data_IF_027392329858
#
_entry.id   IF_027392329858
#
_cell.length_a   1.000
_cell.length_b   1.000
_cell.length_c   1.000
_cell.angle_alpha   90.00
_cell.angle_beta   90.00
_cell.angle_gamma   90.00
#
_symmetry.space_group_name_H-M   'P 1'
#
loop_
_entity.id
_entity.type
_entity.pdbx_description
1 polymer ?
#
# COMPACT_ATOMS: atom_id res chain seq x y z
N UNK A 1 11.32 12.20 -34.41
CA UNK A 1 12.93 12.78 -34.35
C UNK A 1 12.72 12.70 -32.76
N UNK A 2 13.81 11.61 -32.46
CA UNK A 2 14.48 12.27 -30.63
C UNK A 2 14.77 13.43 -30.74
N UNK A 3 14.45 14.41 -29.78
CA UNK A 3 14.83 15.52 -29.43
C UNK A 3 15.42 15.58 -27.83
N UNK A 4 16.98 15.32 -28.50
CA UNK A 4 17.89 15.17 -26.97
C UNK A 4 18.03 16.34 -26.36
N UNK A 5 17.85 16.69 -24.68
CA UNK A 5 17.90 18.24 -24.50
C UNK A 5 18.50 17.70 -23.36
N UNK A 6 19.31 19.06 -22.78
CA UNK A 6 20.47 18.42 -21.64
C UNK A 6 19.58 18.97 -20.08
N UNK A 7 20.05 19.02 -19.51
CA UNK A 7 18.81 19.32 -17.77
C UNK A 7 18.58 20.21 -17.66
N UNK A 8 19.58 21.68 -18.36
CA UNK A 8 19.14 22.83 -18.60
C UNK A 8 18.10 22.99 -19.12
N UNK A 9 17.56 22.50 -20.09
CA UNK A 9 16.32 22.64 -21.40
C UNK A 9 15.60 22.18 -20.62
N UNK A 10 16.09 21.06 -20.30
CA UNK A 10 14.13 20.11 -19.34
C UNK A 10 14.12 21.09 -18.19
N UNK A 11 15.23 21.88 -17.44
CA UNK A 11 14.81 22.91 -16.06
C UNK A 11 13.72 24.11 -16.76
N UNK A 12 14.19 24.65 -18.19
CA UNK A 12 13.36 25.43 -18.46
C UNK A 12 11.97 25.05 -18.99
N UNK A 13 11.82 23.95 -20.16
CA UNK A 13 11.22 23.58 -20.42
C UNK A 13 9.30 23.52 -19.03
N UNK A 14 10.22 23.46 -18.31
CA UNK A 14 8.84 23.20 -17.31
C UNK A 14 9.00 24.33 -16.32
N UNK A 15 9.73 25.08 -16.36
CA UNK A 15 9.95 26.03 -15.59
C UNK A 15 10.58 25.76 -13.71
N UNK A 16 11.27 25.02 -14.06
CA UNK A 16 11.70 24.14 -12.70
C UNK A 16 12.80 24.48 -12.31
N UNK A 17 13.21 24.03 -10.98
CA UNK A 17 15.08 24.38 -10.65
C UNK A 17 15.64 22.98 -11.15
N UNK A 18 17.09 23.43 -11.46
CA UNK A 18 17.74 21.99 -11.37
C UNK A 18 17.66 20.85 -10.13
N UNK A 19 17.86 21.22 -9.05
CA UNK A 19 17.44 20.52 -8.01
C UNK A 19 16.40 19.85 -8.42
N UNK A 20 15.37 20.23 -8.54
CA UNK A 20 13.83 19.47 -9.07
C UNK A 20 14.30 18.37 -10.10
N UNK A 21 15.09 18.52 -11.11
CA UNK A 21 15.11 18.00 -11.99
C UNK A 21 16.06 16.44 -12.00
N UNK A 22 16.86 16.72 -10.77
CA UNK A 22 17.91 15.64 -10.23
C UNK A 22 17.22 15.10 -9.26
N UNK A 23 15.74 15.91 -8.32
CA UNK A 23 15.09 14.77 -7.80
C UNK A 23 14.41 14.23 -8.62
N UNK A 24 13.74 14.44 -9.99
CA UNK A 24 12.70 13.35 -10.74
C UNK A 24 13.78 12.60 -10.99
N UNK A 25 14.77 12.57 -11.67
CA UNK A 25 15.63 11.61 -11.92
C UNK A 25 15.89 10.12 -11.10
N UNK A 26 16.09 11.11 -9.39
CA UNK A 26 15.82 10.13 -8.53
C UNK A 26 14.59 9.39 -8.08
N UNK A 27 13.37 9.90 -8.86
CA UNK A 27 11.81 9.26 -9.27
C UNK A 27 11.55 8.77 -10.18
N UNK A 28 12.67 8.12 -10.87
CA UNK A 28 12.69 7.31 -12.24
C UNK A 28 11.99 8.25 -13.58
N UNK A 29 12.90 9.38 -14.05
CA UNK A 29 12.41 9.75 -14.82
C UNK A 29 13.15 9.61 -15.91
N UNK A 30 12.93 9.15 -16.92
CA UNK A 30 13.83 8.94 -18.34
C UNK A 30 15.04 9.50 -18.35
N UNK A 31 16.07 9.22 -18.89
CA UNK A 31 17.44 10.02 -19.25
C UNK A 31 17.84 8.90 -20.82
N UNK A 32 18.75 9.44 -20.84
CA UNK A 32 19.41 9.05 -22.24
C UNK A 32 20.92 8.61 -22.16
N UNK A 33 21.32 9.55 -21.25
CA UNK A 33 22.94 9.67 -20.68
C UNK A 33 22.81 9.99 -19.55
N UNK A 34 23.00 8.97 -18.27
CA UNK A 34 23.61 9.75 -17.32
C UNK A 34 24.76 10.79 -17.29
N UNK A 35 24.45 11.71 -16.34
CA UNK A 35 25.42 12.78 -16.07
C UNK A 35 26.46 12.47 -14.86
N UNK A 36 27.73 12.57 -15.65
CA UNK A 36 28.62 12.29 -14.44
C UNK A 36 30.06 13.43 -14.62
N UNK A 37 31.10 13.57 -13.53
CA UNK A 37 31.73 14.67 -13.84
C UNK A 37 32.60 14.46 -15.47
N UNK A 38 32.17 15.52 -15.76
CA UNK A 38 33.32 15.26 -17.15
C UNK A 38 31.56 15.19 -18.31
N UNK A 39 30.80 14.32 -17.72
CA UNK A 39 29.68 13.49 -18.87
C UNK A 39 28.68 14.49 -18.73
N UNK A 40 27.72 15.28 -19.89
CA UNK A 40 27.10 15.85 -19.43
C UNK A 40 25.34 15.21 -19.85
N UNK A 41 24.14 15.44 -18.94
CA UNK A 41 22.92 14.71 -18.37
C UNK A 41 22.15 15.05 -20.18
N UNK A 42 21.69 13.85 -20.91
CA UNK A 42 20.96 13.90 -22.03
C UNK A 42 19.75 13.16 -21.64
N UNK A 43 18.85 13.94 -22.47
CA UNK A 43 17.96 13.36 -22.14
C UNK A 43 16.48 13.16 -23.48
N UNK A 44 15.81 12.61 -23.24
CA UNK A 44 14.22 12.54 -24.42
C UNK A 44 13.23 13.12 -24.20
N UNK A 45 13.20 14.81 -24.75
CA UNK A 45 11.91 15.58 -24.11
C UNK A 45 10.61 14.60 -24.21
N UNK A 46 10.35 13.66 -25.05
CA UNK A 46 9.25 13.20 -25.30
C UNK A 46 8.89 12.32 -23.70
N UNK A 47 9.86 11.22 -23.55
CA UNK A 47 10.10 10.58 -22.80
C UNK A 47 9.93 11.39 -21.17
N UNK A 48 10.63 12.07 -21.19
CA UNK A 48 10.21 13.17 -20.40
C UNK A 48 9.11 13.80 -19.37
N UNK A 49 8.03 14.14 -21.22
CA UNK A 49 6.68 14.64 -21.09
C UNK A 49 5.98 13.82 -20.47
N UNK A 50 5.79 12.68 -21.28
CA UNK A 50 4.94 10.81 -20.58
C UNK A 50 5.48 10.60 -18.88
N UNK A 51 6.50 10.95 -18.38
CA UNK A 51 6.47 10.83 -17.00
C UNK A 51 6.28 11.59 -16.66
N UNK A 52 6.51 12.96 -16.72
CA UNK A 52 5.95 14.37 -16.10
C UNK A 52 4.68 14.25 -15.79
N UNK A 53 3.88 13.77 -16.82
CA UNK A 53 2.15 13.86 -16.92
C UNK A 53 1.56 12.84 -15.82
N UNK A 54 2.63 11.59 -16.21
CA UNK A 54 1.92 10.57 -15.07
C UNK A 54 2.57 11.05 -13.84
N UNK A 55 3.68 12.02 -13.61
CA UNK A 55 3.95 12.21 -12.09
C UNK A 55 2.94 13.32 -11.43
N UNK A 56 2.71 14.12 -12.56
CA UNK A 56 1.14 15.47 -12.50
C UNK A 56 0.54 15.24 -11.95
N UNK A 57 -0.01 14.08 -12.70
CA UNK A 57 -1.44 13.79 -12.34
C UNK A 57 -2.03 13.07 -10.95
N UNK A 58 -1.03 12.82 -10.02
CA UNK A 58 -1.18 12.96 -8.49
C UNK A 58 -1.50 14.55 -8.08
N UNK A 59 -2.92 14.48 -7.70
CA UNK A 59 -3.34 15.97 -7.04
C UNK A 59 -2.03 16.42 -5.39
N UNK A 60 -1.45 16.98 -6.06
CA UNK A 60 -0.21 17.22 -4.75
C UNK A 60 -0.96 18.70 -4.02
N UNK A 61 -2.09 18.10 -3.10
CA UNK A 61 -1.86 18.85 -1.92
C UNK A 61 -0.67 19.21 -0.39
N UNK A 62 0.13 20.12 -1.15
CA UNK A 62 1.45 20.22 -0.16
C UNK A 62 0.96 20.96 1.29
N UNK A 63 1.10 19.76 1.88
CA UNK A 63 0.67 20.33 3.17
C UNK A 63 2.06 20.33 4.21
N UNK A 64 1.46 22.17 4.74
CA UNK A 64 2.97 22.20 4.95
C UNK A 64 2.92 21.94 6.40
N UNK A 65 4.07 21.39 6.86
CA UNK A 65 4.38 20.74 8.40
C UNK A 65 4.88 21.84 9.07
N UNK A 66 3.67 21.87 9.97
CA UNK A 66 3.83 23.29 10.76
C UNK A 66 3.05 23.09 12.06
N UNK A 67 3.88 22.06 13.09
CA UNK A 67 3.58 21.97 14.71
C UNK A 67 2.65 20.89 14.84
N UNK A 68 3.15 19.61 14.67
CA UNK A 68 2.14 18.05 14.86
C UNK A 68 1.56 18.77 17.00
N UNK A 69 1.12 19.39 17.10
CA UNK A 69 0.32 19.25 18.63
C UNK A 69 0.06 17.39 19.30
N UNK A 70 -0.03 17.33 20.24
CA UNK A 70 -0.65 16.07 20.39
C UNK A 70 -2.18 15.97 20.08
N UNK A 71 -2.94 14.73 19.48
CA UNK A 71 -3.99 15.15 19.19
C UNK A 71 -5.18 14.75 20.50
N UNK A 72 -6.05 15.30 20.05
CA UNK A 72 -6.97 14.97 20.88
C UNK A 72 -7.57 14.10 20.45
N UNK A 73 -8.79 13.58 22.03
CA UNK A 73 -9.62 12.27 21.57
C UNK A 73 -10.22 12.12 20.11
N UNK A 74 -11.00 13.10 20.21
CA UNK A 74 -11.76 12.90 18.66
C UNK A 74 -10.66 13.16 17.25
N UNK A 75 -9.79 13.86 17.36
CA UNK A 75 -9.01 13.73 16.14
C UNK A 75 -8.26 12.27 16.04
N UNK A 76 -7.99 11.75 17.49
CA UNK A 76 -7.21 10.19 17.24
C UNK A 76 -8.14 9.32 16.81
N UNK A 77 -9.55 9.44 17.05
CA UNK A 77 -10.65 8.74 16.48
C UNK A 77 -10.57 8.18 14.99
N UNK A 78 -10.60 9.55 14.65
CA UNK A 78 -10.53 10.11 13.37
C UNK A 78 -9.15 9.56 12.42
N UNK A 79 -8.20 9.87 13.03
CA UNK A 79 -7.02 9.07 12.44
C UNK A 79 -7.30 7.73 12.31
N UNK A 80 -7.45 6.86 13.36
CA UNK A 80 -8.21 5.48 13.16
C UNK A 80 -9.21 5.09 12.51
N UNK A 81 -10.30 6.28 11.87
CA UNK A 81 -11.17 6.04 10.96
C UNK A 81 -10.40 5.69 9.75
N UNK A 82 -9.35 6.82 9.51
CA UNK A 82 -8.75 7.47 8.08
C UNK A 82 -7.48 5.84 8.13
N UNK A 83 -6.63 5.61 9.02
CA UNK A 83 -6.56 4.53 8.80
C UNK A 83 -7.25 3.01 8.47
N UNK A 84 -8.20 3.30 9.02
CA UNK A 84 -9.32 1.61 8.75
C UNK A 84 -9.86 2.05 7.36
N UNK A 85 -10.06 3.14 6.53
CA UNK A 85 -10.29 3.42 5.18
C UNK A 85 -9.37 2.95 4.24
N UNK A 86 -8.27 3.24 4.29
CA UNK A 86 -7.03 3.05 4.06
C UNK A 86 -6.68 1.06 3.87
N UNK A 87 -6.69 0.70 5.18
CA UNK A 87 -6.43 -0.62 5.23
C UNK A 87 -7.86 -1.44 4.48
N UNK A 88 -8.88 -0.81 4.46
CA UNK A 88 -9.91 -1.58 3.52
C UNK A 88 -9.84 -1.58 2.31
N UNK A 89 -9.06 -0.37 1.44
CA UNK A 89 -9.13 0.12 -0.10
C UNK A 89 -7.53 0.09 -0.53
N UNK A 90 -6.37 -0.25 0.43
CA UNK A 90 -4.72 -0.60 -0.03
C UNK A 90 -4.98 -1.67 -0.70
N UNK A 91 -5.56 -2.98 -0.65
CA UNK A 91 -5.83 -4.26 -1.20
C UNK A 91 -6.14 -4.19 -1.93
N UNK A 92 -7.37 -3.98 -2.56
CA UNK A 92 -8.13 -3.67 -3.51
C UNK A 92 -7.66 -3.08 -4.94
N UNK A 93 -6.86 -1.96 -4.62
CA UNK A 93 -6.25 -1.20 -5.45
C UNK A 93 -5.25 -1.81 -6.15
N UNK A 94 -3.98 -2.66 -5.21
CA UNK A 94 -3.22 -3.42 -5.64
C UNK A 94 -3.40 -4.48 -6.60
N UNK A 95 -4.83 -5.05 -6.07
CA UNK A 95 -5.09 -6.17 -7.14
C UNK A 95 -5.43 -5.72 -7.91
N UNK A 96 -6.23 -5.13 -8.42
CA UNK A 96 -6.39 -4.14 -9.75
C UNK A 96 -4.73 -4.12 -10.63
N UNK A 97 -4.74 -3.21 -9.55
CA UNK A 97 -3.42 -2.84 -10.36
C UNK A 97 -2.51 -3.46 -11.04
N UNK A 98 -2.27 -5.36 -10.28
CA UNK A 98 -1.65 -6.00 -10.65
C UNK A 98 -2.20 -6.86 -11.73
N UNK A 99 -3.37 -6.71 -11.59
CA UNK A 99 -4.03 -7.47 -12.95
C UNK A 99 -3.86 -6.58 -14.30
N UNK A 100 -4.17 -5.16 -14.29
CA UNK A 100 -3.96 -4.50 -15.20
C UNK A 100 -2.48 -4.03 -15.41
N UNK A 101 -1.50 -3.80 -15.20
CA UNK A 101 -0.07 -4.91 -15.07
C UNK A 101 0.23 -6.02 -15.81
N UNK A 102 -0.28 -6.56 -15.86
CA UNK A 102 -0.25 -8.14 -16.82
C UNK A 102 0.06 -9.60 -15.53
N UNK A 103 -0.45 -9.42 -14.10
CA UNK A 103 0.01 -9.83 -13.13
C UNK A 103 -0.83 -11.49 -13.13
N UNK A 104 -0.94 -12.45 -12.81
CA UNK A 104 -1.42 -13.53 -11.87
C UNK A 104 -2.34 -13.28 -11.61
N UNK A 105 -3.63 -14.21 -11.27
CA UNK A 105 -4.92 -13.65 -10.37
C UNK A 105 -4.08 -14.25 -8.73
N UNK A 106 -3.40 -14.56 -8.62
CA UNK A 106 -2.86 -15.50 -7.30
C UNK A 106 -1.73 -14.24 -6.98
N UNK A 107 -0.95 -13.64 -7.89
CA UNK A 107 0.11 -12.39 -7.30
C UNK A 107 -1.16 -11.33 -7.01
N UNK A 108 -1.96 -11.23 -7.61
CA UNK A 108 -3.22 -9.85 -7.31
C UNK A 108 -3.52 -10.08 -5.83
N UNK A 109 -4.13 -11.61 -5.88
CA UNK A 109 -4.59 -11.93 -4.47
C UNK A 109 -3.74 -11.67 -2.93
N UNK A 110 -2.41 -12.06 -3.61
CA UNK A 110 -1.44 -12.35 -2.35
C UNK A 110 -1.34 -10.65 -2.28
N UNK A 111 -0.90 -9.70 -3.33
CA UNK A 111 -0.93 -8.51 -3.09
C UNK A 111 -2.06 -7.52 -2.01
N UNK A 112 -2.86 -8.00 -2.59
CA UNK A 112 -4.11 -7.56 -2.06
C UNK A 112 -4.40 -7.91 -0.52
N UNK A 113 -3.96 -9.49 0.15
CA UNK A 113 -3.78 -9.58 1.55
C UNK A 113 -3.15 -9.21 1.99
N UNK A 114 -1.45 -9.34 1.48
CA UNK A 114 -0.05 -8.28 2.01
C UNK A 114 -0.51 -6.94 2.29
N UNK A 115 -0.91 -6.02 1.45
CA UNK A 115 -1.29 -4.54 1.64
C UNK A 115 -2.06 -4.22 2.91
N UNK A 116 -3.20 -5.29 2.67
CA UNK A 116 -4.08 -5.13 3.79
C UNK A 116 -3.13 -5.07 5.18
N UNK A 117 -2.74 -6.51 5.43
CA UNK A 117 -2.58 -6.69 6.63
C UNK A 117 -1.58 -5.72 6.92
N UNK A 118 -0.65 -5.43 6.09
CA UNK A 118 0.85 -4.64 6.46
C UNK A 118 0.49 -3.42 6.63
N UNK A 119 -0.36 -2.80 6.25
CA UNK A 119 -0.85 -1.49 6.30
C UNK A 119 -1.36 -1.16 8.11
N UNK A 120 -2.26 -2.01 7.75
CA UNK A 120 -3.00 -2.68 9.30
C UNK A 120 -1.68 -2.47 10.59
N UNK A 121 -0.78 -3.47 10.53
CA UNK A 121 -0.06 -3.59 11.35
C UNK A 121 1.12 -2.20 11.81
N UNK A 122 1.65 -1.81 10.70
CA UNK A 122 2.38 -0.56 10.80
C UNK A 122 1.23 0.53 11.39
N UNK A 123 -0.03 0.68 10.78
CA UNK A 123 -0.58 1.85 11.50
C UNK A 123 -0.69 1.67 12.43
N UNK A 124 -1.09 0.17 13.51
CA UNK A 124 -1.70 -0.01 14.71
C UNK A 124 -0.61 0.27 15.40
N UNK A 125 0.67 -0.40 14.85
CA UNK A 125 2.29 0.41 15.53
C UNK A 125 2.47 1.94 16.02
N UNK A 126 2.04 2.12 14.96
CA UNK A 126 2.08 4.05 14.83
C UNK A 126 1.43 4.64 15.58
N UNK A 127 -0.18 4.28 15.99
CA UNK A 127 -1.16 4.74 17.15
C UNK A 127 -0.75 3.86 18.34
N UNK A 128 -0.23 3.01 18.88
CA UNK A 128 0.34 2.61 20.01
C UNK A 128 1.35 3.45 20.24
N UNK A 129 2.18 3.70 19.94
CA UNK A 129 3.13 4.77 20.04
C UNK A 129 2.69 5.83 20.58
N UNK A 130 1.78 6.33 20.29
CA UNK A 130 0.62 7.22 20.72
C UNK A 130 -0.59 7.41 21.67
N UNK A 131 -0.42 6.16 22.02
CA UNK A 131 -1.58 5.87 23.04
C UNK A 131 -2.66 5.66 22.90
N UNK A 132 -3.27 5.29 21.80
CA UNK A 132 -4.36 4.70 21.43
C UNK A 132 -3.91 3.28 21.13
N UNK A 133 -4.06 2.30 21.69
CA UNK A 133 -3.92 1.01 21.97
C UNK A 133 -5.08 0.27 21.66
N UNK A 134 -5.42 -1.43 21.50
CA UNK A 134 -6.31 -2.12 21.54
C UNK A 134 -7.43 -1.64 19.87
N UNK A 135 -6.87 -1.65 18.88
CA UNK A 135 -7.45 -1.27 17.50
C UNK A 135 -6.97 -2.23 16.99
N UNK A 136 -7.84 -2.97 16.02
CA UNK A 136 -7.78 -4.34 15.23
C UNK A 136 -8.45 -3.47 14.08
N UNK A 137 -7.80 -2.52 13.33
CA UNK A 137 -7.90 -1.87 11.81
C UNK A 137 -8.55 -3.13 10.97
N UNK A 138 -8.20 -4.44 10.68
CA UNK A 138 -8.83 -5.06 9.81
C UNK A 138 -9.86 -5.66 10.55
N UNK A 139 -10.15 -6.08 11.18
CA UNK A 139 -11.39 -6.64 11.98
C UNK A 139 -12.57 -5.67 12.69
N UNK A 140 -11.96 -4.44 12.83
CA UNK A 140 -12.68 -3.29 12.56
C UNK A 140 -13.22 -3.13 11.27
N UNK A 141 -12.40 -2.45 10.14
CA UNK A 141 -12.97 -2.18 8.71
C UNK A 141 -12.86 -2.88 7.52
N UNK A 142 -12.52 -3.65 7.61
CA UNK A 142 -12.29 -4.42 6.48
C UNK A 142 -13.53 -5.79 6.37
N UNK A 143 -14.43 -5.87 5.50
CA UNK A 143 -15.75 -6.55 4.96
C UNK A 143 -14.83 -7.42 4.27
N UNK A 144 -15.87 -9.03 3.97
CA UNK A 144 -15.80 -9.61 2.72
C UNK A 144 -16.45 -8.75 1.46
N UNK A 145 -17.53 -7.90 1.51
CA UNK A 145 -17.82 -7.08 0.36
C UNK A 145 -17.09 -5.91 -0.21
N UNK A 146 -16.21 -5.53 0.31
CA UNK A 146 -15.06 -5.01 0.19
C UNK A 146 -13.78 -5.49 -0.52
N UNK A 147 -13.75 -6.35 -0.97
CA UNK A 147 -13.08 -7.26 -1.19
C UNK A 147 -13.32 -7.21 -3.01
N UNK A 148 -12.16 -7.13 -3.65
CA UNK A 148 -11.96 -7.06 -5.53
C UNK A 148 -13.79 -8.51 -5.88
N UNK A 149 -13.70 -8.13 -7.23
CA UNK A 149 -14.73 -8.88 -7.91
C UNK A 149 -13.82 -10.00 -7.91
N UNK A 150 -13.09 -10.86 -7.73
CA UNK A 150 -12.28 -11.91 -8.05
C UNK A 150 -12.70 -13.03 -8.95
N UNK A 151 -13.47 -13.10 -9.23
CA UNK A 151 -14.12 -13.80 -10.49
C UNK A 151 -13.68 -12.52 -11.71
N UNK A 152 -14.55 -11.65 -11.85
CA UNK A 152 -13.98 -10.73 -12.65
C UNK A 152 -12.19 -10.39 -12.79
N UNK A 153 -11.57 -10.29 -11.64
CA UNK A 153 -10.20 -9.84 -11.58
C UNK A 153 -9.80 -11.20 -12.75
N UNK A 154 -10.15 -12.25 -12.20
CA UNK A 154 -9.37 -13.53 -12.48
C UNK A 154 -9.45 -13.40 -14.02
N UNK A 155 -10.99 -12.72 -14.98
CA UNK A 155 -11.63 -13.25 -16.41
C UNK A 155 -10.39 -12.21 -17.39
N UNK A 156 -10.28 -11.25 -16.25
CA UNK A 156 -9.21 -9.85 -16.76
C UNK A 156 -7.88 -10.36 -16.93
N UNK A 157 -7.18 -11.13 -16.21
CA UNK A 157 -6.37 -11.85 -15.86
C UNK A 157 -6.04 -12.97 -17.12
N UNK A 158 -7.05 -13.33 -17.50
CA UNK A 158 -7.35 -14.63 -18.64
C UNK A 158 -7.05 -15.64 -17.67
N UNK A 159 -7.78 -16.26 -17.11
CA UNK A 159 -7.99 -17.43 -15.94
C UNK A 159 -9.30 -17.59 -15.25
N UNK A 160 -9.49 -18.46 -14.48
CA UNK A 160 -10.78 -18.74 -13.79
C UNK A 160 -10.32 -18.34 -12.21
N UNK A 161 -10.86 -18.01 -10.84
CA UNK A 161 -10.74 -17.65 -9.51
C UNK A 161 -10.99 -19.20 -9.22
N UNK A 162 -9.77 -20.09 -8.50
CA UNK A 162 -9.56 -20.70 -7.78
C UNK A 162 -9.36 -20.49 -6.19
N UNK A 163 -10.05 -19.63 -5.25
CA UNK A 163 -10.00 -19.18 -4.09
C UNK A 163 -8.62 -20.42 -3.25
N UNK A 164 -8.55 -21.18 -3.08
CA UNK A 164 -8.08 -22.70 -2.63
C UNK A 164 -6.44 -22.66 -3.06
N UNK A 165 -6.37 -22.35 -4.26
CA UNK A 165 -5.10 -22.24 -5.20
C UNK A 165 -4.19 -20.99 -4.87
N UNK A 166 -5.21 -19.57 -4.60
CA UNK A 166 -4.83 -18.53 -4.21
C UNK A 166 -4.25 -18.45 -2.73
N UNK A 167 -4.91 -19.19 -1.99
CA UNK A 167 -4.77 -19.58 -0.39
C UNK A 167 -3.26 -20.30 0.14
N UNK A 168 -3.03 -21.11 -1.25
CA UNK A 168 -2.05 -22.24 -1.19
C UNK A 168 -0.55 -20.98 -1.55
N UNK A 169 -1.33 -20.94 -3.05
CA UNK A 169 0.39 -19.33 -3.18
C UNK A 169 0.45 -18.55 -1.86
N UNK A 170 -0.58 -17.98 -1.70
CA UNK A 170 -0.35 -17.12 -0.21
C UNK A 170 0.41 -17.59 1.08
N UNK A 171 0.12 -18.84 1.14
CA UNK A 171 0.63 -19.98 2.37
C UNK A 171 2.65 -20.13 1.37
N UNK A 172 2.45 -20.37 0.62
CA UNK A 172 4.35 -20.62 0.16
C UNK A 172 4.72 -19.55 0.02
N UNK A 173 4.53 -17.86 0.62
CA UNK A 173 5.21 -16.79 0.70
C UNK A 173 5.55 -16.71 1.64
N UNK A 174 7.31 -17.16 1.99
CA UNK A 174 7.88 -16.86 3.26
C UNK A 174 7.88 -15.81 4.26
N UNK A 175 7.88 -14.43 3.56
CA UNK A 175 7.54 -13.11 4.29
C UNK A 175 6.26 -13.26 4.42
N UNK A 176 4.91 -13.96 4.29
CA UNK A 176 3.82 -13.53 4.66
C UNK A 176 3.26 -14.63 5.73
N UNK A 177 4.46 -14.98 6.55
CA UNK A 177 4.24 -16.12 7.72
C UNK A 177 4.50 -14.97 8.60
N UNK A 178 3.37 -15.36 9.66
CA UNK A 178 3.21 -14.04 10.69
C UNK A 178 4.94 -14.61 11.57
N UNK A 179 5.30 -13.57 12.04
CA UNK A 179 6.51 -13.78 13.07
C UNK A 179 5.93 -14.81 14.45
N UNK A 180 7.31 -15.82 15.10
CA UNK A 180 7.07 -16.42 15.87
C UNK A 180 6.19 -16.08 16.77
N UNK A 181 6.35 -14.16 17.24
CA UNK A 181 6.02 -13.58 18.33
C UNK A 181 4.32 -13.36 18.18
N UNK A 182 4.17 -12.99 17.01
CA UNK A 182 2.75 -12.88 16.49
C UNK A 182 1.35 -14.40 16.81
N UNK A 183 2.35 -15.53 16.11
CA UNK A 183 1.44 -16.95 16.29
C UNK A 183 1.73 -17.34 17.46
N UNK A 184 2.67 -16.43 18.85
CA UNK A 184 2.24 -16.90 20.08
C UNK A 184 0.57 -15.96 20.60
N UNK A 185 0.72 -14.72 20.20
CA UNK A 185 -0.20 -13.40 20.41
C UNK A 185 -1.27 -14.48 19.82
N UNK A 186 -1.29 -14.76 18.58
CA UNK A 186 -2.74 -14.89 18.11
C UNK A 186 -3.21 -16.35 19.07
N UNK A 187 -2.50 -17.40 18.73
CA UNK A 187 -2.75 -18.24 20.21
C UNK A 187 -3.36 -18.03 21.12
N UNK A 188 -2.33 -17.32 21.76
CA UNK A 188 -2.91 -16.85 23.23
C UNK A 188 -4.37 -16.04 23.60
N UNK A 189 -4.89 -15.48 22.32
CA UNK A 189 -6.43 -14.58 21.89
C UNK A 189 -7.06 -15.94 21.73
N UNK A 190 -7.01 -16.91 20.94
CA UNK A 190 -7.55 -17.72 20.73
C UNK A 190 -8.09 -18.77 21.39
N UNK A 191 -7.02 -19.33 22.22
CA UNK A 191 -7.14 -19.88 24.14
C UNK A 191 -7.53 -19.09 24.52
N UNK A 192 -8.07 -18.13 25.07
CA UNK A 192 -8.45 -16.80 26.20
C UNK A 192 -10.46 -17.02 25.42
N UNK A 193 -10.03 -16.41 23.83
CA UNK A 193 -11.77 -16.76 23.45
C UNK A 193 -12.24 -18.19 23.78
N UNK A 194 -12.07 -19.23 23.17
CA UNK A 194 -12.26 -20.79 24.01
C UNK A 194 -12.59 -20.72 25.52
N UNK A 195 -11.80 -19.99 26.17
CA UNK A 195 -12.00 -20.16 27.85
C UNK A 195 -13.25 -19.25 27.76
N UNK A 196 -13.46 -18.21 26.89
CA UNK A 196 -14.63 -17.07 27.57
C UNK A 196 -15.87 -18.20 27.17
N UNK A 197 -15.87 -18.69 26.34
CA UNK A 197 -16.70 -19.48 25.02
C UNK A 197 -17.14 -20.79 26.32
N UNK A 198 -16.29 -21.08 26.67
CA UNK A 198 -16.91 -22.45 27.75
C UNK A 198 -17.62 -22.19 28.87
N UNK A 199 -17.15 -20.92 29.40
CA UNK A 199 -17.48 -20.00 30.31
C UNK A 199 -18.60 -19.50 30.08
N UNK A 200 -19.31 -19.06 29.24
CA UNK A 200 -20.70 -19.01 28.51
C UNK A 200 -21.92 -20.15 28.48
N UNK A 201 -21.11 -20.88 28.14
CA UNK A 201 -22.05 -22.54 27.56
C UNK A 201 -22.30 -23.11 28.87
N UNK A 202 -21.56 -22.79 30.06
CA UNK A 202 -21.52 -23.21 31.47
C UNK A 202 -22.50 -22.64 32.15
N UNK A 203 -23.19 -21.11 32.19
CA UNK A 203 -23.68 -20.33 32.57
C UNK A 203 -25.13 -20.43 31.79
N UNK A 204 -25.61 -20.71 30.47
CA UNK A 204 -26.49 -21.54 30.35
C UNK A 204 -27.34 -22.37 30.44
N UNK A 205 -26.71 -23.45 30.45
CA UNK A 205 -27.08 -24.67 30.94
C UNK A 205 -27.23 -24.88 32.32
N UNK A 206 -28.12 -23.88 32.96
CA UNK A 206 -28.43 -24.22 34.43
C UNK A 206 -29.59 -23.61 34.63
#
# INVERSE_FOLDING_TARGET
MIETVNRKQVASHYGISLPTVDAWVRKGCPFVTRGSKGVEWEFDLAAVQDWAARFWARPTQVVTRTGLKSFSTTERAEVVKAFGHVARHIGTWAADMAVKAGGSIEIAYALNQMLCIRFADEAEAYLATRGVAEVDLVEMFCRREDEPDWQSAALEAGSTFDEDACEKFVAGIDWLKPSPEVLEVQAARLRERERTTILKDASHGR
#
